data_IF_583831453527
#
_entry.id   IF_583831453527
#
_cell.length_a   1.000
_cell.length_b   1.000
_cell.length_c   1.000
_cell.angle_alpha   90.00
_cell.angle_beta   90.00
_cell.angle_gamma   90.00
#
_symmetry.space_group_name_H-M   'P 1'
#
loop_
_entity.id
_entity.type
_entity.pdbx_description
1 polymer ?
#
# COMPACT_ATOMS: atom_id res chain seq x y z
N UNK A 1 30.60 14.14 -36.05
CA UNK A 1 30.60 12.40 -35.84
C UNK A 1 31.32 12.15 -37.02
N UNK A 2 31.65 10.42 -37.16
CA UNK A 2 32.37 10.00 -37.96
C UNK A 2 31.32 8.79 -38.89
N UNK A 3 31.13 8.83 -40.10
CA UNK A 3 30.61 7.20 -40.47
C UNK A 3 31.16 6.04 -40.28
N UNK A 4 30.69 5.65 -39.04
CA UNK A 4 31.77 4.27 -38.78
C UNK A 4 30.45 3.50 -38.80
N UNK A 5 30.86 2.25 -39.32
CA UNK A 5 30.30 1.16 -39.05
C UNK A 5 30.49 0.22 -37.67
N UNK A 6 29.97 0.68 -36.55
CA UNK A 6 29.49 -0.09 -35.32
C UNK A 6 28.84 -1.85 -35.45
N UNK A 7 29.44 -2.60 -34.79
CA UNK A 7 28.45 -4.09 -34.80
C UNK A 7 29.15 -4.52 -33.04
N UNK A 8 28.62 -4.54 -32.17
CA UNK A 8 28.43 -4.89 -30.64
C UNK A 8 28.78 -6.16 -30.98
N UNK A 9 29.99 -6.81 -30.70
CA UNK A 9 30.58 -7.84 -29.83
C UNK A 9 29.77 -8.66 -29.64
N UNK A 10 30.17 -10.47 -29.95
CA UNK A 10 29.17 -11.30 -29.23
C UNK A 10 29.63 -11.46 -27.77
N UNK A 11 31.18 -10.98 -27.52
CA UNK A 11 31.65 -11.32 -26.01
C UNK A 11 30.93 -10.01 -25.33
N UNK A 12 30.36 -8.89 -26.12
CA UNK A 12 29.55 -8.01 -25.10
C UNK A 12 28.19 -8.10 -25.21
N UNK A 13 27.50 -9.60 -25.16
CA UNK A 13 26.00 -9.80 -25.11
C UNK A 13 25.09 -8.99 -24.37
N UNK A 14 25.87 -8.10 -22.93
CA UNK A 14 25.32 -7.71 -21.90
C UNK A 14 25.62 -6.88 -21.91
N UNK A 15 25.39 -5.76 -22.17
CA UNK A 15 25.48 -4.36 -22.12
C UNK A 15 24.56 -3.37 -21.59
N UNK A 16 25.32 -2.46 -20.94
CA UNK A 16 24.61 -0.96 -20.33
C UNK A 16 23.63 0.04 -21.32
N UNK A 17 22.51 0.14 -21.42
CA UNK A 17 22.18 1.16 -21.83
C UNK A 17 23.09 2.42 -22.22
N UNK A 18 23.81 3.06 -20.79
CA UNK A 18 24.48 4.40 -20.85
C UNK A 18 25.61 4.15 -21.95
N UNK A 19 26.20 2.78 -21.68
CA UNK A 19 27.10 2.31 -22.90
C UNK A 19 26.82 2.52 -24.36
N UNK A 20 25.58 1.95 -24.82
CA UNK A 20 24.98 1.88 -26.34
C UNK A 20 24.89 3.33 -26.54
N UNK A 21 23.84 4.28 -25.45
CA UNK A 21 24.06 5.70 -25.45
C UNK A 21 25.52 6.18 -26.12
N UNK A 22 26.56 5.77 -25.55
CA UNK A 22 27.80 6.65 -25.59
C UNK A 22 28.63 6.15 -27.08
N UNK A 23 28.32 4.68 -27.44
CA UNK A 23 28.65 4.30 -28.63
C UNK A 23 27.88 5.30 -29.60
N UNK A 24 26.57 5.47 -29.80
CA UNK A 24 25.91 5.82 -30.47
C UNK A 24 26.39 7.25 -30.91
N UNK A 25 26.91 7.89 -29.93
CA UNK A 25 27.69 8.96 -30.13
C UNK A 25 28.50 9.18 -30.64
N UNK A 26 29.27 8.09 -31.11
CA UNK A 26 30.22 8.40 -31.94
C UNK A 26 30.52 8.29 -33.53
N UNK A 27 29.38 7.79 -33.75
CA UNK A 27 28.96 7.48 -35.33
C UNK A 27 27.74 8.22 -35.80
N UNK A 28 27.35 8.26 -37.08
CA UNK A 28 26.37 8.78 -37.58
C UNK A 28 25.55 7.66 -38.88
N UNK A 29 26.09 6.52 -38.50
CA UNK A 29 25.64 5.21 -38.68
C UNK A 29 24.71 4.34 -38.20
N UNK A 30 24.24 3.65 -37.96
CA UNK A 30 23.15 3.20 -36.91
C UNK A 30 24.17 1.82 -36.59
N UNK A 31 23.81 1.76 -34.99
CA UNK A 31 24.71 0.55 -34.26
C UNK A 31 24.24 -0.56 -34.19
N UNK A 32 24.78 -1.73 -35.04
CA UNK A 32 24.24 -2.92 -35.17
C UNK A 32 24.43 -3.49 -33.61
N UNK A 33 23.23 -3.99 -33.06
CA UNK A 33 22.73 -5.13 -32.00
C UNK A 33 22.74 -6.35 -32.07
N UNK A 34 22.83 -6.61 -33.70
CA UNK A 34 22.65 -8.21 -33.35
C UNK A 34 22.66 -9.37 -32.55
N UNK A 35 24.09 -8.84 -32.04
CA UNK A 35 24.43 -9.84 -30.36
C UNK A 35 24.33 -9.37 -29.36
N UNK A 36 23.61 -8.23 -28.98
CA UNK A 36 22.94 -7.95 -27.49
C UNK A 36 22.14 -9.11 -27.15
N UNK A 37 22.26 -9.47 -26.13
CA UNK A 37 20.82 -10.13 -25.89
C UNK A 37 20.34 -9.58 -23.94
N UNK A 38 20.91 -8.74 -23.46
CA UNK A 38 20.53 -8.32 -22.74
C UNK A 38 20.96 -7.05 -22.66
N UNK A 39 20.03 -5.84 -21.81
CA UNK A 39 20.59 -4.70 -21.23
C UNK A 39 20.52 -4.88 -19.93
N UNK A 40 22.01 -4.47 -19.64
CA UNK A 40 21.94 -4.69 -17.61
C UNK A 40 21.95 -3.40 -17.24
N UNK A 41 21.99 -3.38 -15.99
CA UNK A 41 21.91 -2.34 -14.75
C UNK A 41 21.99 -0.53 -15.24
N UNK A 42 20.78 -0.37 -15.64
CA UNK A 42 20.48 1.04 -16.66
C UNK A 42 19.60 1.52 -16.02
N UNK A 43 20.23 2.48 -15.83
CA UNK A 43 18.94 4.09 -15.36
C UNK A 43 18.01 4.01 -16.23
N UNK A 44 16.34 4.42 -15.91
CA UNK A 44 15.51 4.82 -16.53
C UNK A 44 15.78 5.92 -17.05
N UNK A 45 16.37 7.01 -17.29
CA UNK A 45 16.91 8.16 -17.75
C UNK A 45 17.93 7.72 -19.19
N UNK A 46 18.49 6.90 -19.35
CA UNK A 46 19.32 6.23 -19.96
C UNK A 46 18.84 5.33 -21.10
N UNK A 47 17.60 4.46 -20.44
CA UNK A 47 17.15 3.43 -21.10
C UNK A 47 16.06 4.23 -21.96
N UNK A 48 15.37 5.55 -21.74
CA UNK A 48 14.51 6.34 -22.44
C UNK A 48 15.60 6.87 -23.35
N UNK A 49 16.70 7.39 -23.37
CA UNK A 49 17.57 8.27 -24.38
C UNK A 49 17.44 6.99 -25.50
N UNK A 50 17.70 5.75 -25.01
CA UNK A 50 18.08 4.23 -25.98
C UNK A 50 17.03 4.21 -27.01
N UNK A 51 15.76 4.05 -25.83
CA UNK A 51 14.44 3.75 -26.63
C UNK A 51 14.37 4.96 -27.99
N UNK A 52 14.72 6.17 -27.59
CA UNK A 52 14.26 7.54 -28.61
C UNK A 52 15.33 7.32 -29.71
N UNK A 53 16.41 7.16 -29.49
CA UNK A 53 17.62 6.51 -30.55
C UNK A 53 17.76 5.62 -30.96
N UNK A 54 16.68 4.33 -30.78
CA UNK A 54 16.49 3.48 -31.67
C UNK A 54 15.13 3.57 -32.13
N UNK A 55 14.02 4.33 -31.71
CA UNK A 55 12.93 4.73 -32.56
C UNK A 55 13.44 5.78 -33.80
N UNK A 56 14.72 6.93 -33.61
CA UNK A 56 15.28 6.91 -34.47
C UNK A 56 15.87 6.33 -35.80
N UNK A 57 16.14 4.68 -35.44
CA UNK A 57 16.72 3.99 -36.32
C UNK A 57 18.42 4.38 -36.00
N UNK A 58 18.69 5.15 -35.13
CA UNK A 58 20.33 5.14 -35.02
C UNK A 58 20.80 4.05 -34.32
N UNK A 59 19.77 2.90 -33.82
CA UNK A 59 20.27 1.46 -33.79
C UNK A 59 19.80 0.12 -34.94
N UNK A 60 20.19 -0.48 -34.76
CA UNK A 60 19.96 -1.63 -35.72
C UNK A 60 19.83 -2.73 -35.35
N UNK A 61 18.93 -3.75 -36.09
CA UNK A 61 18.78 -5.27 -35.06
C UNK A 61 18.30 -5.75 -33.43
N UNK A 62 17.92 -4.69 -33.58
CA UNK A 62 17.75 -5.05 -31.14
C UNK A 62 16.54 -5.58 -31.02
N UNK A 63 16.48 -7.16 -32.50
CA UNK A 63 15.88 -8.43 -31.61
C UNK A 63 16.34 -9.32 -30.74
N UNK A 64 17.48 -9.31 -30.66
CA UNK A 64 17.58 -9.93 -29.29
C UNK A 64 17.76 -9.97 -28.00
N UNK A 65 17.51 -8.78 -27.84
CA UNK A 65 17.78 -8.24 -26.40
C UNK A 65 15.79 -8.59 -25.43
N UNK A 66 16.01 -9.74 -24.57
CA UNK A 66 15.28 -10.88 -23.73
C UNK A 66 15.12 -9.93 -22.39
N UNK A 67 15.83 -9.53 -22.03
CA UNK A 67 16.35 -8.77 -20.59
C UNK A 67 16.76 -7.08 -20.62
N UNK A 68 16.12 -6.12 -18.97
CA UNK A 68 16.55 -4.76 -19.33
C UNK A 68 16.27 -4.70 -17.69
N UNK A 69 17.54 -4.72 -17.65
CA UNK A 69 17.29 -4.75 -15.63
C UNK A 69 17.50 -2.89 -15.54
N UNK A 70 16.81 -2.20 -14.48
CA UNK A 70 16.59 -1.25 -14.08
C UNK A 70 17.43 -0.98 -12.93
N UNK A 71 18.24 -0.09 -12.95
CA UNK A 71 18.67 -0.09 -11.19
C UNK A 71 18.66 1.01 -10.66
N UNK A 72 17.87 2.23 -11.04
CA UNK A 72 16.83 2.97 -10.05
C UNK A 72 16.68 2.21 -8.74
N UNK A 73 16.84 3.32 -7.50
CA UNK A 73 16.53 3.02 -6.59
C UNK A 73 15.04 3.24 -5.90
N UNK A 74 14.94 4.54 -7.03
CA UNK A 74 13.14 5.36 -6.55
C UNK A 74 12.69 5.92 -8.20
N UNK A 75 11.67 4.91 -8.50
CA UNK A 75 11.24 4.77 -10.01
C UNK A 75 9.99 5.65 -9.51
N UNK A 76 9.95 6.67 -10.86
CA UNK A 76 7.88 7.75 -11.09
C UNK A 76 7.82 6.07 -11.61
N UNK A 77 6.17 5.97 -11.79
CA UNK A 77 5.79 5.24 -12.66
C UNK A 77 5.40 5.59 -13.95
N UNK A 78 5.46 7.28 -14.15
CA UNK A 78 5.01 7.31 -15.52
C UNK A 78 5.93 7.74 -16.12
N UNK A 79 7.21 7.57 -15.52
CA UNK A 79 8.29 7.19 -16.37
C UNK A 79 8.63 5.88 -16.73
N UNK A 80 8.62 5.01 -15.69
CA UNK A 80 8.86 3.45 -15.77
C UNK A 80 7.71 2.76 -17.20
N UNK A 81 6.56 3.59 -17.10
CA UNK A 81 5.36 3.33 -18.51
C UNK A 81 6.08 3.78 -19.48
N UNK A 82 6.21 5.28 -19.50
CA UNK A 82 6.55 5.93 -20.99
C UNK A 82 8.03 5.28 -21.08
N UNK A 83 8.82 4.72 -20.77
CA UNK A 83 10.23 3.69 -20.76
C UNK A 83 9.83 2.96 -21.66
N UNK A 84 9.00 1.63 -20.60
CA UNK A 84 8.44 0.33 -21.57
C UNK A 84 7.92 0.62 -22.92
N UNK A 85 7.08 1.60 -23.05
CA UNK A 85 6.15 1.86 -23.90
C UNK A 85 7.41 2.66 -25.34
N UNK A 86 8.39 3.18 -25.07
CA UNK A 86 9.29 3.26 -25.53
C UNK A 86 10.02 1.96 -26.07
N UNK A 87 10.14 1.34 -25.74
CA UNK A 87 10.94 0.16 -25.51
C UNK A 87 10.01 -0.40 -26.26
N UNK A 88 8.97 -0.84 -26.30
CA UNK A 88 7.71 -1.56 -27.61
C UNK A 88 7.95 -1.25 -28.81
N UNK A 89 8.38 0.35 -29.17
CA UNK A 89 8.54 0.50 -30.61
C UNK A 89 8.98 -0.18 -31.62
N UNK A 90 10.30 -0.75 -30.81
CA UNK A 90 11.36 -1.39 -31.29
C UNK A 90 11.28 -2.46 -31.59
N UNK A 91 11.35 -2.89 -32.89
CA UNK A 91 10.89 -4.48 -33.73
C UNK A 91 11.37 -5.76 -32.89
N UNK A 92 11.22 -6.29 -32.06
CA UNK A 92 11.75 -7.19 -31.36
C UNK A 92 11.68 -7.43 -29.70
N UNK A 93 12.10 -5.93 -28.98
CA UNK A 93 11.58 -6.09 -27.61
C UNK A 93 10.64 -6.10 -27.14
N UNK A 94 9.72 -6.26 -27.88
CA UNK A 94 8.16 -6.68 -27.34
C UNK A 94 7.92 -8.06 -26.54
N UNK A 95 9.24 -8.56 -26.21
CA UNK A 95 9.11 -9.99 -25.79
C UNK A 95 10.12 -9.62 -24.24
N UNK A 96 10.49 -8.05 -24.32
CA UNK A 96 11.89 -8.38 -23.22
C UNK A 96 11.08 -7.92 -22.02
N UNK A 97 11.73 -8.72 -21.33
CA UNK A 97 10.76 -8.51 -19.56
C UNK A 97 11.92 -7.60 -19.02
N UNK A 98 11.44 -6.45 -18.18
CA UNK A 98 11.94 -5.61 -17.29
C UNK A 98 11.63 -5.89 -15.74
N UNK A 99 13.28 -5.71 -15.57
CA UNK A 99 12.98 -6.19 -13.89
C UNK A 99 13.48 -5.07 -13.06
N UNK A 100 12.94 -4.59 -12.46
CA UNK A 100 13.57 -3.74 -11.23
C UNK A 100 14.74 -4.02 -10.33
N UNK A 101 15.44 -3.10 -9.85
CA UNK A 101 16.63 -3.23 -8.89
C UNK A 101 15.85 -3.81 -7.43
N UNK A 102 16.29 -4.89 -6.73
CA UNK A 102 15.47 -5.31 -5.88
C UNK A 102 15.04 -3.96 -4.08
N UNK A 103 14.59 -4.27 -3.65
CA UNK A 103 13.98 -2.98 -2.45
C UNK A 103 13.92 -1.83 -3.23
N UNK A 104 13.91 -1.48 -4.35
CA UNK A 104 13.43 -0.61 -4.96
C UNK A 104 11.94 0.23 -4.50
N UNK A 105 12.24 1.50 -4.27
CA UNK A 105 10.55 2.12 -4.40
C UNK A 105 10.10 2.51 -5.56
N UNK A 106 8.78 2.17 -5.60
CA UNK A 106 8.16 2.86 -7.22
C UNK A 106 6.90 3.89 -6.09
N UNK A 107 7.09 5.16 -7.15
CA UNK A 107 5.87 5.77 -6.91
C UNK A 107 5.21 6.08 -7.56
N UNK A 108 3.85 6.48 -7.15
CA UNK A 108 2.38 5.88 -8.37
C UNK A 108 1.49 6.48 -8.16
N UNK A 109 0.92 7.45 -8.94
CA UNK A 109 -0.12 8.64 -9.09
C UNK A 109 -1.28 7.50 -8.64
N UNK A 110 -2.53 7.69 -7.99
CA UNK A 110 -3.92 6.90 -8.09
C UNK A 110 -4.01 6.50 -9.21
N UNK A 111 -4.51 7.72 -9.95
CA UNK A 111 -4.53 7.80 -11.55
C UNK A 111 -3.99 6.61 -12.39
N UNK A 112 -2.58 6.14 -12.16
CA UNK A 112 -1.39 5.32 -13.16
C UNK A 112 -1.68 3.84 -12.19
N UNK A 113 -2.11 3.16 -11.11
CA UNK A 113 -2.15 2.35 -11.04
C UNK A 113 -2.73 1.18 -12.19
N UNK A 114 -3.68 1.62 -13.00
CA UNK A 114 -4.48 0.79 -13.86
C UNK A 114 -3.11 0.73 -15.04
N UNK A 115 -2.67 1.38 -15.38
CA UNK A 115 -1.20 1.31 -16.30
C UNK A 115 -0.22 0.66 -15.62
N UNK A 116 0.34 0.83 -15.12
CA UNK A 116 1.45 0.01 -13.85
C UNK A 116 0.95 -1.58 -13.87
N UNK A 117 -0.43 -1.43 -13.31
CA UNK A 117 -0.62 -2.70 -13.53
C UNK A 117 -0.94 -3.72 -14.69
N UNK A 118 -1.31 -2.99 -15.80
CA UNK A 118 -1.19 -3.36 -17.46
C UNK A 118 0.00 -3.95 -17.80
N UNK A 119 1.06 -3.24 -17.37
CA UNK A 119 2.60 -3.89 -17.94
C UNK A 119 3.35 -5.00 -16.84
N UNK A 120 2.92 -5.20 -15.77
CA UNK A 120 3.11 -6.09 -14.79
C UNK A 120 2.17 -7.79 -15.42
N UNK A 121 0.91 -7.57 -15.21
CA UNK A 121 -0.06 -8.27 -15.71
C UNK A 121 -0.27 -8.86 -16.86
N UNK A 122 0.75 -8.59 -18.36
CA UNK A 122 0.65 -9.16 -19.62
C UNK A 122 -0.39 -9.28 -20.49
N UNK A 123 -0.92 -8.23 -20.06
CA UNK A 123 -2.24 -7.20 -21.11
C UNK A 123 -1.64 -6.97 -22.42
N UNK A 124 -0.79 -6.82 -22.94
CA UNK A 124 -0.03 -6.68 -24.40
C UNK A 124 0.50 -8.47 -24.71
N UNK A 125 0.36 -8.41 -26.43
CA UNK A 125 0.72 -9.67 -26.93
C UNK A 125 2.12 -10.06 -26.55
N UNK A 126 2.23 -11.14 -25.82
CA UNK A 126 3.44 -11.86 -25.47
C UNK A 126 3.99 -12.08 -24.05
N UNK A 127 3.03 -11.38 -23.16
CA UNK A 127 3.63 -12.06 -21.64
C UNK A 127 3.70 -10.80 -20.82
N UNK A 128 4.00 -11.37 -19.68
CA UNK A 128 4.30 -9.96 -18.72
C UNK A 128 5.54 -8.91 -18.95
N UNK A 129 5.74 -7.71 -19.04
CA UNK A 129 7.10 -6.93 -19.48
C UNK A 129 7.45 -6.50 -18.07
N UNK A 130 6.49 -5.87 -17.35
CA UNK A 130 7.43 -5.75 -15.87
C UNK A 130 7.22 -6.68 -15.46
N UNK A 131 8.25 -6.99 -13.81
CA UNK A 131 7.67 -7.69 -12.86
C UNK A 131 8.34 -6.91 -11.35
N UNK A 132 7.34 -6.81 -10.73
CA UNK A 132 7.47 -6.30 -9.56
C UNK A 132 7.26 -7.43 -8.52
N UNK A 133 8.07 -7.79 -7.65
CA UNK A 133 8.38 -8.43 -6.61
C UNK A 133 9.26 -8.44 -5.28
N UNK A 134 9.54 -7.34 -4.94
CA UNK A 134 10.04 -6.74 -3.89
C UNK A 134 10.13 -5.20 -3.79
N UNK A 135 9.85 -4.66 -4.36
CA UNK A 135 9.38 -3.10 -4.43
C UNK A 135 8.83 -2.51 -3.32
N UNK A 136 9.15 -1.49 -2.36
CA UNK A 136 8.10 -0.84 -2.23
C UNK A 136 7.34 0.07 -3.02
N UNK A 137 6.03 0.05 -2.74
CA UNK A 137 5.35 1.04 -3.59
C UNK A 137 4.67 2.36 -2.72
N UNK A 138 4.56 3.36 -2.93
CA UNK A 138 4.44 4.84 -2.50
C UNK A 138 3.37 5.08 -3.46
N UNK A 139 2.11 5.10 -3.25
CA UNK A 139 0.84 6.01 -3.83
C UNK A 139 0.73 6.97 -3.73
N UNK A 140 0.50 8.37 -4.28
CA UNK A 140 0.24 9.66 -3.99
C UNK A 140 -0.99 9.70 -4.69
N UNK A 141 -2.06 10.64 -3.32
CA UNK A 141 -3.58 10.24 -3.61
C UNK A 141 -4.21 9.31 -2.93
N UNK A 142 -5.72 9.23 -3.25
CA UNK A 142 -6.74 8.54 -2.42
C UNK A 142 -6.46 7.04 -2.96
N UNK A 143 -6.89 6.00 -2.86
CA UNK A 143 -6.99 4.75 -3.12
C UNK A 143 -8.31 4.09 -2.70
N UNK A 144 -9.41 3.29 -3.41
CA UNK A 144 -9.91 2.15 -2.99
C UNK A 144 -9.16 1.38 -2.02
N UNK A 145 -10.34 0.34 -1.04
CA UNK A 145 -9.91 -0.92 -0.66
C UNK A 145 -9.35 -2.21 -1.95
N UNK A 146 -9.98 -1.87 -3.13
CA UNK A 146 -9.63 -2.90 -3.90
C UNK A 146 -8.42 -2.65 -4.86
N UNK A 147 -8.10 -0.97 -4.81
CA UNK A 147 -6.30 -1.31 -5.46
C UNK A 147 -5.63 -1.55 -4.62
N UNK A 148 -5.22 -0.94 -2.94
CA UNK A 148 -4.87 -1.52 -2.20
C UNK A 148 -4.56 -2.74 -2.03
N UNK A 149 -5.70 -3.88 -2.19
CA UNK A 149 -5.46 -5.06 -2.12
C UNK A 149 -5.10 -5.58 -3.47
N UNK A 150 -4.95 -5.18 -4.80
CA UNK A 150 -4.56 -5.11 -5.91
C UNK A 150 -2.91 -4.74 -6.12
N UNK A 151 -2.49 -3.40 -5.74
CA UNK A 151 -1.06 -3.52 -4.81
C UNK A 151 -0.48 -4.31 -4.37
N UNK A 152 -0.93 -4.46 -3.16
CA UNK A 152 -0.29 -5.58 -2.09
C UNK A 152 -0.21 -6.74 -2.70
N UNK A 153 -1.01 -7.14 -3.79
CA UNK A 153 -1.17 -8.80 -4.22
C UNK A 153 0.27 -8.67 -5.10
N UNK A 154 0.89 -7.64 -5.48
CA UNK A 154 1.96 -7.61 -6.63
C UNK A 154 3.40 -7.69 -6.55
N UNK A 155 3.11 -7.19 -5.18
CA UNK A 155 4.80 -6.93 -4.36
C UNK A 155 4.75 -7.54 -2.91
N UNK A 156 5.93 -7.86 -2.57
CA UNK A 156 5.83 -8.37 -1.24
C UNK A 156 6.69 -7.38 -0.49
N UNK A 157 7.16 -6.12 -0.87
CA UNK A 157 7.50 -5.00 -0.44
C UNK A 157 6.22 -4.56 0.34
N UNK A 158 6.60 -3.14 1.41
CA UNK A 158 5.43 -2.32 1.74
C UNK A 158 4.89 -1.24 0.64
N UNK A 159 3.25 -1.56 0.56
CA UNK A 159 2.81 -0.91 0.03
C UNK A 159 2.15 0.14 1.13
N UNK A 160 2.48 1.87 0.42
CA UNK A 160 2.26 2.69 1.59
C UNK A 160 1.31 3.76 0.65
N UNK A 161 0.00 4.36 1.50
CA UNK A 161 -0.71 4.60 0.73
C UNK A 161 -2.04 5.51 1.46
N UNK A 162 -2.84 7.03 1.37
CA UNK A 162 -4.41 6.35 1.74
C UNK A 162 -5.30 6.03 1.38
N UNK A 163 -5.87 5.58 2.16
CA UNK A 163 -7.58 4.93 2.28
C UNK A 163 -8.53 5.99 1.30
N UNK A 164 -9.68 6.27 0.93
CA UNK A 164 -10.39 6.85 0.68
C UNK A 164 -11.46 7.04 1.85
N UNK A 165 -12.03 8.13 2.03
CA UNK A 165 -12.65 8.30 3.42
C UNK A 165 -13.97 8.07 3.27
N UNK A 166 -14.18 7.38 2.00
CA UNK A 166 -15.80 6.72 1.68
C UNK A 166 -15.50 5.37 1.60
N UNK A 167 -14.76 5.09 2.34
CA UNK A 167 -14.73 3.34 2.71
C UNK A 167 -15.60 3.16 3.56
N UNK A 168 -15.98 2.03 3.90
CA UNK A 168 -16.93 1.42 4.97
C UNK A 168 -16.26 0.49 5.83
N UNK A 169 -16.99 0.62 6.92
CA UNK A 169 -15.70 -0.52 8.12
C UNK A 169 -15.71 -1.77 7.45
N UNK A 170 -16.83 -2.28 6.56
CA UNK A 170 -16.91 -3.65 5.85
C UNK A 170 -15.95 -3.34 5.10
N UNK A 171 -15.50 -2.62 4.27
CA UNK A 171 -14.82 -2.62 2.80
C UNK A 171 -12.96 -2.43 3.70
N UNK A 172 -12.88 -1.80 4.92
CA UNK A 172 -11.76 -2.04 4.77
C UNK A 172 -11.10 -2.65 6.19
N UNK A 173 -12.33 -3.75 6.62
CA UNK A 173 -11.72 -5.10 7.12
C UNK A 173 -11.48 -6.07 6.00
N UNK A 174 -11.57 -5.80 4.74
CA UNK A 174 -11.23 -6.56 3.30
C UNK A 174 -9.81 -6.60 2.72
N UNK A 175 -9.08 -5.76 3.89
CA UNK A 175 -7.50 -5.35 3.38
C UNK A 175 -6.65 -6.49 3.48
N UNK A 176 -5.80 -7.59 3.01
CA UNK A 176 -5.71 -8.36 2.85
C UNK A 176 -4.13 -8.43 3.33
N UNK A 177 -3.26 -8.14 3.67
CA UNK A 177 -2.29 -7.85 4.25
C UNK A 177 -2.00 -7.36 5.46
N UNK A 178 -0.71 -7.29 6.11
CA UNK A 178 -0.66 -6.24 7.59
C UNK A 178 0.54 -6.02 7.85
N UNK A 179 1.02 -5.60 6.98
CA UNK A 179 3.12 -5.15 6.83
C UNK A 179 2.92 -4.11 5.89
N UNK A 180 1.58 -3.13 5.11
CA UNK A 180 1.69 -2.20 4.93
C UNK A 180 1.51 -1.16 5.57
N UNK A 181 1.37 0.40 4.94
CA UNK A 181 1.47 1.22 6.00
C UNK A 181 0.09 2.46 4.64
N UNK A 182 -1.09 2.04 6.02
CA UNK A 182 -2.27 2.51 5.25
C UNK A 182 -2.80 3.70 5.89
N UNK A 183 -2.85 4.94 5.52
CA UNK A 183 -3.46 5.95 6.11
C UNK A 183 -5.36 5.37 5.98
N UNK A 184 -5.35 5.81 7.20
CA UNK A 184 -6.92 5.03 7.47
C UNK A 184 -7.93 6.19 8.06
N UNK A 185 -8.56 6.86 7.71
CA UNK A 185 -9.58 7.62 8.49
C UNK A 185 -11.33 7.30 8.30
N UNK A 186 -11.77 6.87 9.50
CA UNK A 186 -12.96 6.01 9.38
C UNK A 186 -14.13 6.96 9.31
N UNK A 187 -14.57 6.59 7.96
CA UNK A 187 -15.98 7.40 8.04
C UNK A 187 -16.83 7.95 8.35
N UNK A 188 -17.34 9.20 7.92
CA UNK A 188 -18.51 9.26 9.31
C UNK A 188 -20.07 9.01 9.00
N UNK A 189 -19.79 8.05 7.81
CA UNK A 189 -21.05 6.98 7.46
C UNK A 189 -20.95 5.84 8.49
N UNK A 190 -19.74 5.95 9.33
CA UNK A 190 -19.78 4.24 10.55
C UNK A 190 -19.31 5.10 11.60
N UNK A 191 -20.56 6.03 12.14
CA UNK A 191 -20.34 7.04 13.49
C UNK A 191 -20.64 5.42 14.74
N UNK A 192 -21.17 4.70 14.36
CA UNK A 192 -21.44 3.92 14.91
C UNK A 192 -20.56 2.04 14.75
N UNK A 193 -19.92 1.59 15.75
CA UNK A 193 -18.63 0.79 15.34
C UNK A 193 -18.75 -0.14 16.48
N UNK A 194 -18.06 -1.49 16.06
CA UNK A 194 -17.82 -2.29 17.09
C UNK A 194 -16.84 -2.11 17.32
N UNK A 195 -16.27 -2.58 18.78
CA UNK A 195 -14.49 -2.81 18.87
C UNK A 195 -13.94 -3.77 18.27
N UNK A 196 -14.67 -4.60 18.20
CA UNK A 196 -14.42 -5.83 17.06
C UNK A 196 -13.47 -5.46 15.70
N UNK A 197 -14.58 -4.89 15.31
CA UNK A 197 -14.26 -4.26 14.02
C UNK A 197 -12.99 -3.07 13.80
N UNK A 198 -13.24 -2.50 14.80
CA UNK A 198 -11.51 -1.14 14.56
C UNK A 198 -10.27 -1.87 15.03
N UNK A 199 -10.53 -2.56 16.10
CA UNK A 199 -9.48 -4.13 16.15
C UNK A 199 -8.85 -4.67 15.06
N UNK A 200 -9.97 -4.86 14.14
CA UNK A 200 -9.68 -5.66 13.01
C UNK A 200 -9.14 -4.62 11.91
N UNK A 201 -9.42 -3.83 12.23
CA UNK A 201 -8.83 -2.61 10.96
C UNK A 201 -7.54 -2.41 11.53
N UNK A 202 -7.22 -2.04 12.58
CA UNK A 202 -5.86 -1.42 13.21
C UNK A 202 -4.90 -2.79 13.09
N UNK A 203 -5.42 -4.28 13.31
CA UNK A 203 -4.64 -5.21 12.57
C UNK A 203 -3.95 -5.28 11.06
N UNK A 204 -4.67 -4.71 10.20
CA UNK A 204 -4.46 -4.18 8.58
C UNK A 204 -3.47 -3.74 7.98
N UNK A 205 -3.39 -2.86 9.13
CA UNK A 205 -1.95 -1.51 8.86
C UNK A 205 -1.25 -1.25 9.96
N UNK A 206 0.09 -0.85 9.20
CA UNK A 206 1.51 -0.42 10.56
C UNK A 206 1.06 1.18 10.38
N UNK A 207 0.08 1.66 9.85
CA UNK A 207 -0.17 3.05 10.54
C UNK A 207 -1.33 3.55 11.69
N UNK A 208 -1.62 4.32 12.31
CA UNK A 208 -2.17 4.75 12.83
C UNK A 208 -3.90 4.96 11.96
N UNK A 209 -5.06 4.46 12.71
CA UNK A 209 -6.33 5.06 12.30
C UNK A 209 -6.58 5.95 12.99
N UNK A 210 -7.20 7.11 12.19
CA UNK A 210 -8.29 8.07 12.76
C UNK A 210 -9.79 8.06 13.03
N UNK A 211 -9.98 8.03 14.05
CA UNK A 211 -11.84 7.60 14.47
C UNK A 211 -12.03 8.58 15.06
N UNK A 212 -11.50 9.64 14.95
CA UNK A 212 -12.25 11.39 15.02
C UNK A 212 -13.99 11.13 14.69
N UNK A 213 -14.30 10.27 13.45
CA UNK A 213 -15.92 9.96 13.45
C UNK A 213 -16.66 9.26 13.72
N UNK A 214 -15.91 8.11 15.01
CA UNK A 214 -16.84 7.21 15.61
C UNK A 214 -17.59 8.18 17.02
N UNK A 215 -18.56 7.63 16.99
CA UNK A 215 -19.50 8.39 18.35
C UNK A 215 -19.89 7.54 19.19
N UNK A 216 -20.01 6.18 18.90
CA UNK A 216 -20.57 5.26 19.23
C UNK A 216 -19.85 3.62 19.07
N UNK A 217 -19.28 2.86 20.37
CA UNK A 217 -18.76 1.67 20.38
C UNK A 217 -19.31 0.77 20.96
N UNK A 218 -18.89 -0.35 20.62
CA UNK A 218 -20.25 -1.40 20.87
C UNK A 218 -19.22 -2.54 21.13
N UNK A 219 -19.21 -3.56 22.37
CA UNK A 219 -18.25 -4.56 22.38
C UNK A 219 -18.77 -5.09 23.74
N UNK A 220 -17.50 -6.55 23.84
CA UNK A 220 -17.62 -7.17 25.00
C UNK A 220 -16.42 -5.94 26.07
N UNK A 221 -16.57 -6.30 27.35
CA UNK A 221 -15.06 -5.42 28.21
C UNK A 221 -14.11 -5.74 27.75
N UNK A 222 -13.84 -7.16 27.24
CA UNK A 222 -12.44 -6.95 26.97
C UNK A 222 -12.18 -6.51 25.48
N UNK A 223 -12.88 -6.84 24.90
CA UNK A 223 -12.71 -6.07 23.23
C UNK A 223 -12.74 -4.82 23.41
N UNK A 224 -13.31 -3.69 24.44
CA UNK A 224 -13.49 -2.63 24.65
C UNK A 224 -12.33 -2.09 25.35
N UNK A 225 -11.68 -2.36 26.04
CA UNK A 225 -10.46 -2.62 26.69
C UNK A 225 -9.53 -2.38 25.87
N UNK A 226 -9.18 -3.88 25.02
CA UNK A 226 -7.83 -3.60 24.34
C UNK A 226 -7.69 -2.73 23.13
N UNK A 227 -8.91 -2.35 22.41
CA UNK A 227 -9.15 -0.82 21.49
C UNK A 227 -8.62 -0.34 22.08
N UNK A 228 -9.17 0.35 23.64
CA UNK A 228 -8.59 1.46 24.00
C UNK A 228 -6.83 1.72 24.52
N UNK A 229 -6.48 0.55 25.24
CA UNK A 229 -5.01 0.06 24.74
C UNK A 229 -4.19 0.05 23.59
N UNK A 230 -5.28 -0.14 22.62
CA UNK A 230 -4.25 -0.35 21.13
C UNK A 230 -3.32 1.19 20.73
N UNK A 231 -2.14 1.48 20.34
CA UNK A 231 -1.79 2.56 19.88
C UNK A 231 -2.10 2.42 18.62
N UNK A 232 -2.76 1.82 18.06
CA UNK A 232 -3.44 1.65 16.40
C UNK A 232 -4.42 2.54 15.89
N UNK A 233 -5.36 3.09 16.81
CA UNK A 233 -6.12 3.63 16.99
C UNK A 233 -6.44 4.98 17.89
N UNK A 234 -6.46 6.02 17.16
CA UNK A 234 -6.45 7.49 17.60
C UNK A 234 -7.94 7.97 17.50
N UNK A 235 -7.91 9.09 18.43
CA UNK A 235 -8.94 10.10 18.47
C UNK A 235 -10.14 9.30 18.98
N UNK A 236 -9.94 8.02 20.50
CA UNK A 236 -10.56 7.82 20.91
C UNK A 236 -10.81 8.54 22.22
N UNK A 237 -12.07 8.59 22.80
CA UNK A 237 -12.01 9.07 24.55
C UNK A 237 -13.47 9.99 24.86
N UNK A 238 -14.51 9.88 23.65
CA UNK A 238 -15.86 10.73 24.47
C UNK A 238 -16.59 10.03 23.42
N UNK A 239 -16.84 8.92 22.74
CA UNK A 239 -17.51 8.34 22.49
C UNK A 239 -18.95 7.67 23.77
N UNK A 240 -19.80 7.07 22.95
CA UNK A 240 -21.04 6.31 23.57
C UNK A 240 -20.27 5.06 23.92
N UNK A 241 -20.09 4.24 25.08
CA UNK A 241 -20.08 2.74 25.16
C UNK A 241 -21.26 2.02 25.18
N UNK A 242 -21.74 1.02 24.37
CA UNK A 242 -22.43 -0.29 25.08
C UNK A 242 -21.64 -1.24 24.57
N UNK A 243 -21.54 -1.73 26.55
CA UNK A 243 -21.31 -3.78 26.69
C UNK A 243 -22.27 -4.37 26.56
N UNK A 244 -21.70 -5.33 26.11
CA UNK A 244 -22.44 -6.45 25.83
C UNK A 244 -22.42 -7.53 27.17
N UNK A 245 -21.88 -7.69 27.86
CA UNK A 245 -21.53 -8.75 28.59
C UNK A 245 -21.95 -8.05 29.96
N UNK A 246 -22.23 -8.86 31.16
CA UNK A 246 -22.12 -8.66 32.57
C UNK A 246 -20.70 -7.82 33.19
N UNK A 247 -21.03 -6.60 33.91
CA UNK A 247 -19.61 -6.51 34.41
C UNK A 247 -19.75 -6.29 35.75
N UNK A 248 -18.60 -6.33 36.48
CA UNK A 248 -18.35 -5.77 37.93
C UNK A 248 -18.51 -4.62 38.16
N UNK A 249 -18.53 -4.12 39.45
CA UNK A 249 -18.41 -2.83 39.52
C UNK A 249 -16.88 -2.02 38.92
N UNK A 250 -15.85 -2.98 39.57
CA UNK A 250 -14.38 -2.64 39.30
C UNK A 250 -14.18 -1.70 37.81
N UNK A 251 -14.86 -3.49 36.45
CA UNK A 251 -14.69 -3.20 34.93
C UNK A 251 -15.53 -1.71 34.59
N UNK A 252 -16.80 -1.95 35.11
CA UNK A 252 -17.77 -0.51 35.12
C UNK A 252 -16.50 0.70 35.62
N UNK A 253 -16.01 0.68 36.55
CA UNK A 253 -15.25 2.01 36.23
C UNK A 253 -14.18 2.23 35.63
N UNK A 254 -13.71 0.90 35.32
CA UNK A 254 -12.46 1.07 34.54
C UNK A 254 -12.93 1.52 33.12
N UNK A 255 -14.11 0.95 32.19
CA UNK A 255 -14.55 1.73 31.32
C UNK A 255 -15.27 3.39 31.33
N UNK A 256 -15.43 3.34 32.61
CA UNK A 256 -15.99 5.12 32.74
C UNK A 256 -14.60 5.90 32.67
N UNK A 257 -13.79 4.88 33.04
CA UNK A 257 -12.21 5.55 33.08
C UNK A 257 -11.80 6.07 30.92
N UNK A 258 -12.16 5.13 30.49
CA UNK A 258 -11.86 5.32 28.85
C UNK A 258 -12.23 6.26 27.97
N UNK A 259 -13.47 6.58 28.81
CA UNK A 259 -14.21 7.70 27.55
C UNK A 259 -14.96 8.46 29.03
N UNK A 260 -14.97 9.77 27.89
CA UNK A 260 -16.22 11.31 28.77
C UNK A 260 -17.95 11.04 28.26
N UNK A 261 -18.08 10.17 27.07
CA UNK A 261 -19.26 9.72 26.77
C UNK A 261 -20.55 8.72 27.84
N UNK A 262 -21.41 8.57 27.30
CA UNK A 262 -22.11 7.82 28.21
C UNK A 262 -22.06 6.11 27.98
N UNK A 263 -21.78 5.55 29.28
CA UNK A 263 -21.93 3.72 29.02
C UNK A 263 -23.33 3.40 29.25
N UNK A 264 -23.56 2.23 28.65
CA UNK A 264 -24.62 1.76 28.67
C UNK A 264 -23.77 -0.02 28.40
N UNK A 265 -24.49 -0.17 30.39
CA UNK A 265 -23.96 -1.76 30.51
C UNK A 265 -24.85 -2.16 31.59
N UNK A 266 -24.34 -3.48 31.64
CA UNK A 266 -25.19 -4.69 33.17
C UNK A 266 -24.02 -4.95 34.32
N UNK A 267 -24.43 -4.75 35.19
CA UNK A 267 -23.63 -4.81 36.25
C UNK A 267 -24.69 -5.69 36.92
N UNK A 268 -23.47 -7.00 37.04
CA UNK A 268 -23.99 -8.45 37.38
C UNK A 268 -23.99 -8.54 38.65
N UNK A 269 -24.41 -9.35 39.33
CA UNK A 269 -24.88 -9.24 40.60
C UNK A 269 -24.03 -9.13 41.63
N UNK A 270 -24.48 -7.55 42.20
CA UNK A 270 -23.74 -6.73 43.04
C UNK A 270 -24.22 -7.16 44.72
N UNK A 271 -23.51 -6.66 45.16
CA UNK A 271 -24.42 -6.41 47.11
C UNK A 271 -24.33 -4.57 47.15
N UNK A 272 -25.89 -4.23 47.63
CA UNK A 272 -25.46 -3.00 47.86
C UNK A 272 -24.58 -2.57 48.89
N UNK A 273 -23.74 -2.95 49.44
CA UNK A 273 -22.40 -2.77 50.01
C UNK A 273 -21.87 -2.64 48.98
N UNK A 274 -21.37 -2.95 47.67
CA UNK A 274 -20.40 -2.58 46.80
C UNK A 274 -20.69 -1.72 45.74
N UNK A 275 -22.05 -1.37 45.48
CA UNK A 275 -23.00 -0.23 44.71
C UNK A 275 -22.87 1.05 45.89
N UNK A 276 -22.93 1.05 47.04
CA UNK A 276 -22.72 2.44 47.63
C UNK A 276 -22.18 2.55 48.81
N UNK A 277 -21.47 1.69 49.37
CA UNK A 277 -20.50 1.54 50.55
C UNK A 277 -18.87 0.75 49.93
N UNK A 278 -19.30 0.39 49.11
CA UNK A 278 -17.48 -0.38 48.48
C UNK A 278 -16.47 0.14 48.24
N UNK A 279 -15.46 -0.31 48.33
CA UNK A 279 -14.17 0.36 47.36
C UNK A 279 -13.67 -0.35 46.32
N UNK A 280 -13.87 -0.09 45.03
CA UNK A 280 -14.52 1.47 44.12
C UNK A 280 -16.27 1.36 44.56
N UNK A 281 -16.19 2.11 44.46
CA UNK A 281 -18.02 2.68 44.41
C UNK A 281 -18.47 3.00 42.70
N UNK A 282 -19.10 2.29 42.63
CA UNK A 282 -19.88 2.78 41.01
C UNK A 282 -19.73 4.32 41.04
N UNK A 283 -19.19 4.85 39.51
CA UNK A 283 -18.88 5.97 39.23
C UNK A 283 -20.13 6.00 38.35
N UNK A 284 -20.98 7.18 38.66
CA UNK A 284 -22.13 8.00 38.20
C UNK A 284 -22.17 8.90 37.61
N UNK A 285 -21.04 9.23 36.55
CA UNK A 285 -20.86 10.38 35.65
C UNK A 285 -21.21 10.36 34.13
N UNK A 286 -21.18 11.61 33.40
CA UNK A 286 -21.67 11.10 32.33
C UNK A 286 -22.73 10.43 31.27
N UNK A 287 -24.05 10.79 32.70
CA UNK A 287 -25.20 9.78 32.09
C UNK A 287 -25.16 8.55 31.77
N UNK A 288 -24.39 7.94 32.78
CA UNK A 288 -24.00 6.44 32.31
C UNK A 288 -25.59 5.53 32.44
N UNK A 289 -26.09 5.02 32.02
CA UNK A 289 -27.51 4.14 31.86
C UNK A 289 -26.75 2.64 32.92
N UNK A 290 -26.53 2.19 33.89
CA UNK A 290 -26.13 0.85 34.32
C UNK A 290 -27.60 0.02 34.50
N UNK A 291 -27.74 -1.09 33.92
CA UNK A 291 -28.69 -2.22 34.42
C UNK A 291 -27.92 -3.07 35.88
N UNK A 292 -28.79 -2.49 37.30
CA UNK A 292 -28.30 -3.05 38.09
C UNK A 292 -28.85 -4.66 38.31
N UNK A 293 -28.40 -5.73 38.49
CA UNK A 293 -29.21 -7.07 39.54
C UNK A 293 -28.76 -7.09 40.72
N UNK A 294 -29.66 -6.78 42.21
CA UNK A 294 -29.27 -6.68 43.38
C UNK A 294 -29.52 -8.02 43.79
N UNK A 295 -29.12 -8.86 44.35
CA UNK A 295 -28.62 -10.11 45.04
C UNK A 295 -28.91 -10.06 46.68
#
# INVERSE_FOLDING_TARGET
NNAYTIEISSEDAAVSASDLNAINALTTEAVDLTNVTSITSSSLADLEILGTAIGNSEFSNATGATTVAVSDATIDATTLAATIDSLDFINGLNTTLMTLASGATINIDASEISTILGHETGSIVGGSRLTISDQDIVVTGNISVDDANLLSATTTGTVTASITTTERITELKTLTETSNAYTIVISSADATATAEDLSAIDGKTTATIDATAVTSISGTYDEVTALYESAGVDNLGDEAISISDELTVTEANVIDGLTTGAITATIGNSRVSELVGGTPLLNANNNNAYIIAIS
#
